data_IF_079302937942
#
_entry.id   IF_079302937942
#
_cell.length_a   1.000
_cell.length_b   1.000
_cell.length_c   1.000
_cell.angle_alpha   90.00
_cell.angle_beta   90.00
_cell.angle_gamma   90.00
#
_symmetry.space_group_name_H-M   'P 1'
#
loop_
_entity.id
_entity.type
_entity.pdbx_description
1 polymer ?
#
# COMPACT_ATOMS: atom_id res chain seq x y z
N UNK A 1 33.97 -4.56 -19.44
CA UNK A 1 32.51 -4.53 -20.87
C UNK A 1 32.74 -5.86 -20.81
N UNK A 2 33.79 -6.47 -21.99
CA UNK A 2 33.98 -7.49 -23.12
C UNK A 2 33.38 -8.46 -22.03
N UNK A 3 34.29 -9.17 -21.21
CA UNK A 3 34.24 -10.08 -19.96
C UNK A 3 32.47 -10.07 -19.18
N UNK A 4 32.13 -9.44 -19.29
CA UNK A 4 30.39 -8.70 -19.00
C UNK A 4 29.58 -9.64 -20.11
N UNK A 5 29.96 -9.49 -21.10
CA UNK A 5 29.31 -9.80 -22.30
C UNK A 5 29.21 -10.85 -22.79
N UNK A 6 30.65 -11.65 -22.34
CA UNK A 6 31.02 -12.94 -22.36
C UNK A 6 30.36 -14.02 -21.56
N UNK A 7 30.11 -13.55 -20.17
CA UNK A 7 29.24 -13.74 -19.18
C UNK A 7 27.95 -14.49 -19.78
N UNK A 8 27.26 -13.33 -19.85
CA UNK A 8 25.86 -12.85 -20.43
C UNK A 8 25.54 -13.85 -21.93
N UNK A 9 26.56 -14.35 -22.55
CA UNK A 9 26.18 -14.93 -23.63
C UNK A 9 26.36 -16.75 -23.33
N UNK A 10 26.99 -16.57 -22.43
CA UNK A 10 27.26 -17.82 -21.49
C UNK A 10 26.23 -18.38 -20.96
N UNK A 11 25.91 -17.45 -20.31
CA UNK A 11 24.40 -17.89 -19.50
C UNK A 11 23.15 -17.49 -19.98
N UNK A 12 23.23 -17.08 -20.71
CA UNK A 12 21.96 -16.85 -21.87
C UNK A 12 21.70 -18.29 -22.35
N UNK A 13 23.14 -18.63 -23.55
CA UNK A 13 23.28 -19.94 -23.74
C UNK A 13 23.21 -21.26 -23.23
N UNK A 14 23.28 -20.93 -22.24
CA UNK A 14 23.20 -22.33 -21.05
C UNK A 14 21.89 -22.10 -20.61
N UNK A 15 21.02 -21.06 -20.27
CA UNK A 15 19.97 -21.00 -19.83
C UNK A 15 18.61 -21.50 -20.80
N UNK A 16 18.95 -21.30 -22.17
CA UNK A 16 18.26 -21.38 -23.56
C UNK A 16 18.29 -23.00 -23.70
N UNK A 17 19.47 -23.48 -23.57
CA UNK A 17 19.57 -24.91 -23.85
C UNK A 17 19.26 -25.70 -22.26
N UNK A 18 18.95 -25.49 -21.71
CA UNK A 18 18.61 -25.65 -20.08
C UNK A 18 17.23 -25.89 -20.44
N UNK A 19 16.19 -24.80 -20.81
CA UNK A 19 14.76 -24.46 -20.98
C UNK A 19 14.44 -25.39 -21.95
N UNK A 20 15.30 -25.55 -23.12
CA UNK A 20 14.67 -26.07 -24.21
C UNK A 20 14.77 -27.52 -24.11
N UNK A 21 16.04 -27.83 -23.26
CA UNK A 21 16.07 -29.32 -22.93
C UNK A 21 14.86 -29.85 -21.91
N UNK A 22 14.46 -28.91 -21.14
CA UNK A 22 13.63 -29.39 -20.08
C UNK A 22 12.06 -29.22 -20.65
N UNK A 23 12.20 -28.58 -21.56
CA UNK A 23 10.88 -28.08 -21.89
C UNK A 23 10.06 -29.58 -22.90
N UNK A 24 11.67 -29.58 -24.11
CA UNK A 24 11.32 -31.03 -25.07
C UNK A 24 11.48 -32.52 -23.96
N UNK A 25 11.73 -32.32 -23.17
CA UNK A 25 11.71 -33.71 -22.09
C UNK A 25 10.34 -34.30 -21.22
N UNK A 26 9.62 -33.02 -21.14
CA UNK A 26 7.94 -32.75 -20.29
C UNK A 26 7.32 -34.51 -21.29
N UNK A 27 6.78 -35.05 -20.69
CA UNK A 27 5.70 -36.12 -20.99
C UNK A 27 4.42 -35.21 -20.65
N UNK A 28 3.24 -36.03 -21.34
CA UNK A 28 1.98 -35.49 -21.74
C UNK A 28 1.33 -34.69 -20.00
N UNK A 29 1.55 -36.14 -19.49
CA UNK A 29 1.26 -35.91 -18.08
C UNK A 29 2.03 -34.84 -17.04
N UNK A 30 3.46 -34.69 -17.44
CA UNK A 30 3.71 -33.61 -16.68
C UNK A 30 3.52 -32.18 -16.88
N UNK A 31 3.07 -32.13 -18.21
CA UNK A 31 2.01 -30.77 -18.55
C UNK A 31 1.02 -30.92 -18.22
N UNK A 32 0.02 -31.67 -17.96
CA UNK A 32 -1.67 -31.16 -17.23
C UNK A 32 -0.86 -31.13 -15.52
N UNK A 33 -0.11 -31.81 -15.08
CA UNK A 33 0.46 -31.50 -13.76
C UNK A 33 0.70 -30.31 -13.39
N UNK A 34 1.63 -29.03 -14.57
CA UNK A 34 1.62 -28.31 -14.38
C UNK A 34 0.70 -27.48 -14.70
N UNK A 35 -0.30 -27.24 -15.98
CA UNK A 35 -1.32 -26.72 -15.81
C UNK A 35 -2.72 -26.95 -14.58
N UNK A 36 -2.82 -28.09 -13.33
CA UNK A 36 -3.59 -28.01 -12.96
C UNK A 36 -2.99 -27.35 -10.85
N UNK A 37 -1.40 -27.38 -10.95
CA UNK A 37 -0.83 -26.39 -10.30
C UNK A 37 -0.71 -24.85 -10.26
N UNK A 38 -0.76 -24.53 -11.74
CA UNK A 38 -1.07 -23.12 -12.21
C UNK A 38 -2.25 -22.73 -12.28
N UNK A 39 -3.10 -23.51 -12.22
CA UNK A 39 -4.34 -23.09 -12.50
C UNK A 39 -5.26 -23.54 -11.55
N UNK A 40 -4.79 -24.28 -10.61
CA UNK A 40 -4.86 -24.38 -9.00
C UNK A 40 -4.51 -22.89 -8.16
N UNK A 41 -3.30 -22.88 -8.28
CA UNK A 41 -2.87 -21.67 -7.52
C UNK A 41 -3.84 -20.28 -8.19
N UNK A 42 -3.82 -20.32 -9.31
CA UNK A 42 -4.77 -18.85 -10.06
C UNK A 42 -6.05 -19.07 -9.43
N UNK A 43 -6.61 -20.16 -9.56
CA UNK A 43 -8.24 -20.00 -8.28
C UNK A 43 -8.16 -19.84 -6.64
N UNK A 44 -7.00 -20.50 -6.14
CA UNK A 44 -7.04 -20.56 -5.03
C UNK A 44 -6.44 -18.97 -4.29
N UNK A 45 -5.85 -18.53 -5.10
CA UNK A 45 -5.42 -16.81 -5.01
C UNK A 45 -6.45 -16.04 -4.52
N UNK A 46 -7.23 -16.13 -5.12
CA UNK A 46 -8.45 -14.73 -4.54
C UNK A 46 -9.02 -15.21 -3.25
N UNK A 47 -9.22 -16.47 -3.19
CA UNK A 47 -10.15 -17.34 -1.90
C UNK A 47 -8.90 -16.68 -0.68
N UNK A 48 -7.69 -17.27 -0.43
CA UNK A 48 -6.38 -16.70 0.54
C UNK A 48 -6.48 -15.50 0.31
N UNK A 49 -6.62 -14.56 -0.47
CA UNK A 49 -6.60 -13.17 -0.46
C UNK A 49 -7.63 -12.77 0.83
N UNK A 50 -9.50 -13.09 0.25
CA UNK A 50 -10.19 -12.64 1.16
C UNK A 50 -10.32 -13.50 2.57
N UNK A 51 -9.32 -14.32 3.06
CA UNK A 51 -9.59 -15.40 3.90
C UNK A 51 -8.39 -13.74 4.78
N UNK A 52 -7.12 -13.75 4.48
CA UNK A 52 -5.97 -12.76 4.48
C UNK A 52 -6.65 -11.93 4.97
N UNK A 53 -7.39 -11.23 4.03
CA UNK A 53 -8.32 -9.44 4.23
C UNK A 53 -9.25 -10.02 5.56
N UNK A 54 -10.01 -11.11 6.10
CA UNK A 54 -10.84 -11.01 6.84
C UNK A 54 -9.88 -11.42 8.56
N UNK A 55 -9.12 -12.16 8.19
CA UNK A 55 -7.97 -12.25 9.73
C UNK A 55 -7.43 -10.49 9.98
N UNK A 56 -6.96 -10.57 8.84
CA UNK A 56 -6.84 -8.48 9.21
C UNK A 56 -7.57 -7.98 9.91
N UNK A 57 -8.89 -7.55 9.50
CA UNK A 57 -9.78 -7.24 9.82
C UNK A 57 -10.42 -7.49 11.19
N UNK A 58 -10.06 -8.81 11.35
CA UNK A 58 -10.29 -9.22 12.84
C UNK A 58 -9.08 -8.81 13.84
N UNK A 59 -8.10 -8.84 13.28
CA UNK A 59 -6.64 -8.11 14.06
C UNK A 59 -7.10 -6.77 14.19
N UNK A 60 -7.59 -5.96 13.09
CA UNK A 60 -7.72 -4.19 13.56
C UNK A 60 -9.13 -4.44 14.22
N UNK A 61 -9.81 -5.13 14.45
CA UNK A 61 -11.03 -5.11 15.33
C UNK A 61 -10.59 -5.33 16.63
N UNK A 62 -10.17 -6.43 16.83
CA UNK A 62 -9.35 -6.76 18.11
C UNK A 62 -8.90 -5.43 19.10
N UNK A 63 -9.48 -5.70 20.37
CA UNK A 63 -9.11 -4.82 21.73
C UNK A 63 -7.70 -5.00 21.89
N UNK A 64 -6.57 -4.67 21.84
CA UNK A 64 -5.22 -5.03 22.34
C UNK A 64 -5.00 -5.04 23.44
N UNK A 65 -5.04 -5.94 24.28
CA UNK A 65 -4.37 -6.03 25.59
C UNK A 65 -3.53 -5.70 25.80
N UNK A 66 -3.58 -4.54 27.00
CA UNK A 66 -2.38 -3.02 27.48
C UNK A 66 -1.11 -4.06 27.20
N UNK A 67 -0.90 -5.18 27.80
CA UNK A 67 0.21 -6.09 27.90
C UNK A 67 1.11 -5.87 26.04
N UNK A 68 -0.05 -6.26 25.27
CA UNK A 68 0.10 -6.36 23.61
C UNK A 68 0.43 -4.98 22.81
N UNK A 69 0.36 -3.96 23.50
CA UNK A 69 0.16 -2.75 22.77
C UNK A 69 1.92 -2.03 23.15
N UNK A 70 2.76 -2.41 23.84
CA UNK A 70 3.79 -2.61 24.02
C UNK A 70 4.65 -3.11 23.34
N UNK A 71 4.69 -4.00 22.59
CA UNK A 71 5.26 -4.86 22.00
C UNK A 71 5.43 -4.29 20.64
N UNK A 72 6.54 -4.41 19.99
CA UNK A 72 7.10 -4.07 18.72
C UNK A 72 6.17 -3.98 17.25
N UNK A 73 5.55 -4.85 17.55
CA UNK A 73 4.70 -5.84 17.04
C UNK A 73 3.08 -4.88 16.73
N UNK A 74 2.95 -4.20 17.49
CA UNK A 74 1.75 -3.14 17.70
C UNK A 74 1.54 -1.69 17.43
N UNK A 75 2.78 -1.90 16.89
CA UNK A 75 2.85 -0.41 16.67
C UNK A 75 1.85 0.07 15.97
N UNK A 76 0.97 1.08 16.17
CA UNK A 76 -0.21 2.58 15.48
C UNK A 76 0.45 2.52 14.44
N UNK A 77 -0.33 2.71 13.01
CA UNK A 77 0.41 3.65 11.96
C UNK A 77 0.70 4.87 12.35
N UNK A 78 0.13 5.11 13.04
CA UNK A 78 0.61 6.92 13.88
C UNK A 78 1.61 7.17 14.43
N UNK A 79 2.46 6.05 15.46
CA UNK A 79 4.11 5.84 15.49
C UNK A 79 4.80 5.81 14.55
N UNK A 80 4.46 5.60 13.36
CA UNK A 80 5.14 5.38 11.97
C UNK A 80 5.29 6.88 11.25
N UNK A 81 4.44 7.39 11.23
CA UNK A 81 4.50 8.68 11.03
C UNK A 81 5.46 9.71 11.43
N UNK A 82 5.76 9.82 12.83
CA UNK A 82 6.72 10.51 13.38
C UNK A 82 8.34 10.53 13.58
N UNK A 83 8.26 8.99 12.22
CA UNK A 83 9.74 8.51 12.47
C UNK A 83 10.25 8.68 11.17
N UNK A 84 9.19 8.97 9.85
CA UNK A 84 9.39 9.09 8.73
C UNK A 84 9.43 10.33 9.02
N UNK A 85 10.77 11.52 8.80
CA UNK A 85 10.75 12.75 8.33
C UNK A 85 10.19 12.64 7.08
N UNK A 86 9.43 12.83 6.66
CA UNK A 86 8.77 13.34 5.29
C UNK A 86 8.98 15.16 5.41
N UNK A 87 10.08 15.56 4.06
CA UNK A 87 10.56 16.85 4.02
C UNK A 87 9.14 17.83 3.88
N UNK A 88 9.62 18.27 4.72
CA UNK A 88 8.28 19.45 4.20
C UNK A 88 8.52 20.14 3.09
N UNK A 89 7.28 20.77 2.60
CA UNK A 89 7.70 21.11 1.30
C UNK A 89 8.25 22.05 0.76
N UNK A 90 8.25 21.34 -0.94
CA UNK A 90 8.64 22.16 -1.92
C UNK A 90 7.15 21.96 -2.94
N UNK A 91 7.01 22.58 -3.18
CA UNK A 91 5.26 23.13 -4.04
C UNK A 91 6.27 23.60 -5.05
N UNK A 92 7.31 22.44 -5.98
CA UNK A 92 7.68 23.16 -7.16
C UNK A 92 7.16 22.09 -8.37
N UNK A 93 6.12 22.82 -8.36
CA UNK A 93 5.10 22.77 -10.68
C UNK A 93 6.84 22.62 -10.76
N UNK A 94 7.68 21.38 -11.09
CA UNK A 94 7.96 21.60 -12.44
C UNK A 94 8.43 19.74 -12.92
N UNK A 95 8.43 19.46 -14.24
CA UNK A 95 8.47 18.69 -15.08
C UNK A 95 9.40 17.42 -14.60
N UNK A 96 9.74 16.42 -14.16
CA UNK A 96 10.71 15.73 -14.61
C UNK A 96 9.76 13.76 -14.01
N UNK A 97 9.89 13.67 -15.33
CA UNK A 97 10.45 12.12 -15.55
C UNK A 97 10.29 10.59 -14.23
N UNK A 98 9.58 10.44 -14.04
CA UNK A 98 9.39 9.04 -14.01
C UNK A 98 8.50 8.08 -14.45
N UNK A 99 8.98 7.23 -15.82
CA UNK A 99 8.29 6.41 -16.20
C UNK A 99 7.71 5.06 -15.64
N UNK A 100 6.94 5.52 -14.67
CA UNK A 100 6.18 4.54 -13.65
C UNK A 100 4.24 4.76 -13.85
N UNK A 101 3.94 3.61 -14.43
CA UNK A 101 2.43 3.89 -14.17
C UNK A 101 2.01 3.99 -13.00
N UNK A 102 0.92 4.90 -12.93
CA UNK A 102 0.97 5.32 -11.66
C UNK A 102 -0.56 5.21 -11.06
N UNK A 103 -0.83 3.96 -10.70
CA UNK A 103 -1.78 2.87 -10.00
C UNK A 103 -1.93 3.53 -8.83
N UNK A 104 -2.45 4.50 -8.53
CA UNK A 104 -2.88 5.44 -7.11
C UNK A 104 -2.81 6.57 -6.66
N UNK A 105 -2.48 7.71 -7.94
CA UNK A 105 -2.40 9.27 -7.72
C UNK A 105 -3.91 9.50 -7.38
N UNK A 106 -4.66 8.82 -8.32
CA UNK A 106 -6.36 9.22 -8.45
C UNK A 106 -6.84 8.11 -6.56
N UNK A 107 -6.35 7.36 -6.20
CA UNK A 107 -6.98 6.98 -4.81
C UNK A 107 -6.33 7.94 -4.07
N UNK A 108 -4.89 8.51 -3.80
CA UNK A 108 -4.62 9.33 -2.94
C UNK A 108 -4.87 10.62 -3.00
N UNK A 109 -5.40 11.19 -4.32
CA UNK A 109 -6.79 12.38 -4.22
C UNK A 109 -7.74 12.38 -3.86
N UNK A 110 -8.08 11.37 -3.77
CA UNK A 110 -9.50 10.93 -3.24
C UNK A 110 -9.14 10.82 -1.63
N UNK A 111 -8.69 10.24 -1.13
CA UNK A 111 -8.33 10.33 0.61
C UNK A 111 -8.08 11.73 0.95
N UNK A 112 -7.08 12.52 0.11
CA UNK A 112 -7.06 14.13 0.60
C UNK A 112 -7.96 14.95 0.73
N UNK A 113 -8.98 14.71 -0.21
CA UNK A 113 -9.68 15.01 -0.71
C UNK A 113 -10.58 15.38 1.10
N UNK A 114 -11.35 13.70 1.15
CA UNK A 114 -11.98 13.75 2.12
C UNK A 114 -11.40 14.07 3.49
N UNK A 115 -9.97 14.23 3.71
CA UNK A 115 -9.55 14.72 4.78
C UNK A 115 -10.07 15.92 5.13
N UNK A 116 -9.29 16.34 3.81
CA UNK A 116 -9.79 18.39 3.73
C UNK A 116 -10.96 18.96 3.78
N UNK A 117 -12.06 17.93 3.57
CA UNK A 117 -13.33 18.00 4.25
C UNK A 117 -13.83 17.78 5.27
N UNK A 118 -13.02 17.01 5.90
CA UNK A 118 -13.45 16.54 7.28
C UNK A 118 -12.98 17.63 8.44
N UNK A 119 -11.58 18.46 7.58
CA UNK A 119 -10.76 19.35 8.70
C UNK A 119 -11.86 20.92 8.50
N UNK A 120 -12.09 21.05 7.30
CA UNK A 120 -13.06 22.26 7.10
C UNK A 120 -14.33 22.09 7.53
N UNK A 121 -14.99 21.17 7.88
CA UNK A 121 -15.96 20.98 8.22
C UNK A 121 -16.16 21.38 9.96
N UNK A 122 -14.83 20.43 10.19
CA UNK A 122 -14.46 20.77 12.36
C UNK A 122 -13.91 22.48 12.66
N UNK A 123 -13.66 23.24 11.50
CA UNK A 123 -12.93 24.34 11.25
C UNK A 123 -14.57 24.62 11.54
N UNK A 124 -15.23 24.79 10.59
CA UNK A 124 -16.28 25.74 10.14
C UNK A 124 -17.43 25.49 11.43
N UNK A 125 -17.44 24.10 12.14
CA UNK A 125 -17.72 24.22 13.48
C UNK A 125 -17.17 25.16 14.59
N UNK A 126 -16.56 24.81 14.86
CA UNK A 126 -15.81 25.75 15.89
C UNK A 126 -16.06 27.13 15.46
N UNK A 127 -15.87 27.19 14.37
CA UNK A 127 -16.42 29.18 14.36
C UNK A 127 -17.64 29.47 14.61
N UNK A 128 -18.63 28.45 14.26
CA UNK A 128 -20.07 28.61 14.92
C UNK A 128 -19.94 28.61 16.34
N UNK A 129 -18.91 27.43 16.84
CA UNK A 129 -19.26 27.83 18.45
C UNK A 129 -18.62 28.74 19.11
N UNK A 130 -17.45 29.92 18.46
CA UNK A 130 -16.59 30.33 18.39
C UNK A 130 -17.82 32.01 18.93
N UNK A 131 -18.33 31.84 17.61
CA UNK A 131 -19.28 33.11 17.31
C UNK A 131 -20.43 33.09 18.06
N UNK A 132 -20.90 32.06 19.22
CA UNK A 132 -21.80 32.30 19.54
C UNK A 132 -21.83 32.33 20.94
N UNK A 133 -19.96 31.86 21.62
CA UNK A 133 -19.54 32.20 22.65
C UNK A 133 -19.26 33.81 22.53
N UNK A 134 -18.87 35.01 21.56
CA UNK A 134 -18.91 35.98 21.76
C UNK A 134 -20.32 36.62 21.77
N UNK A 135 -21.57 36.61 21.50
CA UNK A 135 -22.59 36.97 21.21
C UNK A 135 -23.42 36.73 22.85
N UNK A 136 -22.61 35.57 23.44
CA UNK A 136 -23.29 35.37 24.82
C UNK A 136 -22.36 36.15 26.10
N UNK A 137 -21.17 36.50 25.46
CA UNK A 137 -20.51 37.79 26.13
C UNK A 137 -20.28 39.33 26.08
N UNK A 138 -21.45 39.49 24.65
CA UNK A 138 -22.14 41.02 24.43
C UNK A 138 -23.19 40.82 25.64
N UNK A 139 -24.33 40.04 25.68
CA UNK A 139 -25.22 40.24 26.76
C UNK A 139 -25.06 40.84 27.96
N UNK A 140 -23.83 40.37 28.87
CA UNK A 140 -23.45 40.47 29.95
C UNK A 140 -22.46 41.88 29.97
N UNK A 141 -22.91 42.61 28.91
CA UNK A 141 -22.07 43.85 28.63
C UNK A 141 -23.07 45.46 28.99
N UNK A 142 -24.16 45.05 28.78
CA UNK A 142 -25.24 45.52 29.06
C UNK A 142 -25.85 46.34 29.93
#
# INVERSE_FOLDING_TARGET
MQKATEYLQTWAGNLQRNVSNSVSRLSLKDYIRIVILLGGYALLRPYLLKLAGKFQARDHERELSPNEMTSDAAMPASSLRNRIQVPEDTDDEDESSAAGVDWGRSARRRQRKVIRKLLEAEEKRLAEEGEDSDKDIEEFLE
#
